data_IF_332566745474
#
_entry.id   IF_332566745474
#
_cell.length_a   1.000
_cell.length_b   1.000
_cell.length_c   1.000
_cell.angle_alpha   90.00
_cell.angle_beta   90.00
_cell.angle_gamma   90.00
#
_symmetry.space_group_name_H-M   'P 1'
#
loop_
_entity.id
_entity.type
_entity.pdbx_description
1 polymer ?
#
# COMPACT_ATOMS: atom_id res chain seq x y z
N UNK A 1 -13.48 -8.08 18.26
CA UNK A 1 -12.90 -8.94 17.65
C UNK A 1 -11.90 -8.77 16.66
N UNK A 2 -10.48 -9.79 17.39
CA UNK A 2 -9.71 -9.79 16.05
C UNK A 2 -9.68 -10.61 15.35
N UNK A 3 -10.25 -10.21 13.56
CA UNK A 3 -10.25 -11.06 12.28
C UNK A 3 -9.04 -11.76 12.07
N UNK A 4 -8.64 -12.90 11.87
CA UNK A 4 -7.14 -13.09 11.50
C UNK A 4 -7.23 -13.32 10.08
N UNK A 5 -6.17 -12.70 9.50
CA UNK A 5 -6.41 -12.36 7.94
C UNK A 5 -5.90 -13.20 6.99
N UNK A 6 -6.44 -13.86 6.38
CA UNK A 6 -6.23 -15.28 5.33
C UNK A 6 -5.65 -14.42 4.13
N UNK A 7 -5.27 -13.51 3.77
CA UNK A 7 -5.16 -12.48 2.68
C UNK A 7 -4.63 -11.38 3.15
N UNK A 8 -3.42 -10.88 2.45
CA UNK A 8 -3.06 -9.93 2.60
C UNK A 8 -3.66 -8.45 1.82
N UNK A 9 -3.12 -7.46 2.99
CA UNK A 9 -3.83 -6.37 2.72
C UNK A 9 -3.11 -4.88 2.05
N UNK A 10 -3.63 -4.75 1.18
CA UNK A 10 -2.83 -3.13 0.82
C UNK A 10 -3.71 -2.07 1.42
N UNK A 11 -2.90 -1.44 2.09
CA UNK A 11 -3.92 -0.25 3.27
C UNK A 11 -3.29 1.32 2.30
N UNK A 12 -3.52 2.40 2.30
CA UNK A 12 -3.18 3.09 1.66
C UNK A 12 -3.55 4.91 2.21
N UNK A 13 -3.03 5.51 2.47
CA UNK A 13 -3.37 7.34 2.94
C UNK A 13 -3.37 8.11 1.91
N UNK A 14 -4.23 8.52 1.32
CA UNK A 14 -3.95 9.25 0.03
C UNK A 14 -3.85 10.74 0.47
N UNK A 15 -3.19 11.58 -0.31
CA UNK A 15 -3.11 13.04 0.35
C UNK A 15 -3.27 13.60 -0.93
N UNK A 16 -2.84 15.01 -0.79
CA UNK A 16 -3.36 15.98 -1.87
C UNK A 16 -1.91 16.04 -2.71
N UNK A 17 -0.76 15.82 -2.20
CA UNK A 17 0.58 15.47 -2.72
C UNK A 17 1.50 14.31 -2.53
N UNK A 18 0.72 13.52 -1.64
CA UNK A 18 1.55 12.26 -1.57
C UNK A 18 0.35 11.14 -0.89
N UNK A 19 0.53 9.75 -1.86
CA UNK A 19 0.04 8.94 -1.43
C UNK A 19 0.93 7.81 -0.92
N UNK A 20 0.73 7.28 0.61
CA UNK A 20 1.38 6.52 1.07
C UNK A 20 0.71 5.22 1.39
N UNK A 21 1.73 3.84 1.13
CA UNK A 21 0.80 2.72 0.70
C UNK A 21 1.78 1.76 1.72
N UNK A 22 1.31 1.04 2.46
CA UNK A 22 1.54 -0.17 2.98
C UNK A 22 1.30 -1.35 2.70
N UNK A 23 1.62 -2.70 2.76
CA UNK A 23 1.02 -3.68 3.03
C UNK A 23 1.29 -4.66 4.58
N UNK A 24 -0.10 -4.95 4.53
CA UNK A 24 -0.12 -6.21 5.72
C UNK A 24 -0.30 -7.67 5.50
N UNK A 25 0.70 -8.18 5.83
CA UNK A 25 0.53 -9.54 5.49
C UNK A 25 -0.68 -10.23 6.29
N UNK A 26 -0.50 -11.13 5.63
CA UNK A 26 -1.39 -12.58 5.86
C UNK A 26 -1.03 -12.69 7.58
N UNK A 27 -1.92 -12.56 8.81
CA UNK A 27 -1.97 -13.03 9.97
C UNK A 27 -0.89 -11.93 10.64
N UNK A 28 -0.07 -11.42 10.13
CA UNK A 28 0.22 -10.18 10.63
C UNK A 28 -0.46 -8.96 11.38
N UNK A 29 0.01 -8.59 12.56
CA UNK A 29 -1.00 -7.54 13.30
C UNK A 29 -0.52 -5.98 13.10
N UNK A 30 0.58 -5.90 11.73
CA UNK A 30 1.76 -4.86 11.34
C UNK A 30 1.83 -4.44 10.00
N UNK A 31 1.70 -3.50 9.63
CA UNK A 31 1.88 -2.81 8.59
C UNK A 31 3.50 -2.82 8.37
N UNK A 32 3.87 -3.43 6.98
CA UNK A 32 4.76 -3.29 6.44
C UNK A 32 5.21 -2.62 5.34
N UNK A 33 6.39 -2.24 4.68
CA UNK A 33 6.74 -1.81 3.19
C UNK A 33 5.99 -0.54 3.22
N UNK A 34 5.90 0.26 3.80
CA UNK A 34 5.59 1.59 3.39
C UNK A 34 6.45 2.63 3.00
N UNK A 35 5.69 2.70 1.44
CA UNK A 35 6.56 3.82 0.83
C UNK A 35 4.97 4.82 0.57
N UNK A 36 6.05 6.13 0.07
CA UNK A 36 5.23 7.36 -0.10
C UNK A 36 5.65 7.65 -1.88
N UNK A 37 4.92 7.85 -2.13
CA UNK A 37 4.55 7.89 -4.09
C UNK A 37 4.03 9.39 -4.08
N UNK A 38 4.96 10.50 -4.44
CA UNK A 38 3.68 11.69 -5.11
C UNK A 38 2.85 11.79 -6.15
N UNK A 39 1.80 11.96 -5.97
CA UNK A 39 1.00 12.11 -6.75
C UNK A 39 0.59 12.41 -8.00
N UNK A 40 1.66 13.38 -8.14
CA UNK A 40 1.56 14.05 -9.31
C UNK A 40 2.59 13.01 -10.65
N UNK A 41 3.08 12.29 -9.85
CA UNK A 41 3.88 10.97 -10.44
C UNK A 41 2.52 10.06 -11.46
N UNK A 42 1.13 10.11 -10.65
CA UNK A 42 0.57 9.03 -11.02
C UNK A 42 -1.06 9.67 -11.15
N UNK A 43 -1.69 8.86 -12.50
CA UNK A 43 -2.80 9.45 -13.13
C UNK A 43 -4.03 9.47 -12.03
N UNK A 44 -3.67 8.63 -10.95
CA UNK A 44 -4.66 8.49 -9.90
C UNK A 44 -4.48 7.22 -8.76
N UNK A 45 -5.11 7.07 -7.94
CA UNK A 45 -4.83 6.55 -6.72
C UNK A 45 -4.47 4.64 -7.32
N UNK A 46 -5.46 4.18 -7.81
CA UNK A 46 -5.02 3.17 -8.83
C UNK A 46 -4.00 3.34 -9.42
N UNK A 47 -3.41 3.87 -9.81
CA UNK A 47 -2.23 3.64 -10.96
C UNK A 47 -0.71 3.88 -9.88
N UNK A 48 -1.10 4.66 -9.01
CA UNK A 48 -0.09 5.01 -7.54
C UNK A 48 -0.23 3.62 -7.29
N UNK A 49 -1.27 2.78 -6.49
CA UNK A 49 -1.36 1.44 -6.47
C UNK A 49 -0.49 0.23 -7.08
N UNK A 50 -0.56 0.38 -8.22
CA UNK A 50 0.53 -0.47 -9.31
C UNK A 50 1.17 -0.40 -9.05
N UNK A 51 1.93 1.35 -9.34
CA UNK A 51 3.09 0.83 -8.90
C UNK A 51 3.70 0.67 -7.58
N UNK A 52 2.79 0.93 -6.40
CA UNK A 52 3.59 0.27 -5.08
C UNK A 52 3.36 -1.34 -5.00
N UNK A 53 2.81 -1.37 -6.07
CA UNK A 53 2.57 -3.27 -5.69
C UNK A 53 3.93 -3.83 -6.66
N UNK A 54 4.00 -3.26 -7.96
CA UNK A 54 4.77 -3.57 -8.74
C UNK A 54 6.59 -3.54 -8.26
N UNK A 55 6.53 -2.27 -7.41
CA UNK A 55 8.35 -2.12 -6.52
C UNK A 55 8.22 -3.14 -5.49
N UNK A 56 6.83 -3.67 -4.48
CA UNK A 56 7.36 -4.50 -3.79
C UNK A 56 7.24 -5.68 -4.57
N UNK A 57 6.86 -6.52 -5.41
CA UNK A 57 7.21 -7.46 -5.73
C UNK A 57 8.57 -7.65 -6.42
N UNK A 58 9.48 -6.97 -5.87
CA UNK A 58 10.89 -6.89 -6.15
C UNK A 58 11.67 -6.89 -5.32
N UNK A 59 10.74 -6.47 -3.96
CA UNK A 59 11.47 -6.98 -2.50
C UNK A 59 11.75 -8.17 -2.44
#
# INVERSE_FOLDING_TARGET
>A
MTARLLRPWLVADIGGTNARFGWLAPGASRVDHVHTLPTADHDGPASAAQAYLARLAQQ
#
